data_IF_787628604996
#
_entry.id   IF_787628604996
#
_cell.length_a   1.000
_cell.length_b   1.000
_cell.length_c   1.000
_cell.angle_alpha   90.00
_cell.angle_beta   90.00
_cell.angle_gamma   90.00
#
_symmetry.space_group_name_H-M   'P 1'
#
loop_
_entity.id
_entity.type
_entity.pdbx_description
1 polymer ?
#
# COMPACT_ATOMS: atom_id res chain seq x y z
N UNK A 1 -1.75 -17.56 -11.48
CA UNK A 1 -3.16 -16.55 -10.46
C UNK A 1 -2.32 -15.53 -10.73
N UNK A 2 -2.34 -14.34 -11.25
CA UNK A 2 -1.70 -12.93 -10.88
C UNK A 2 -2.74 -12.04 -9.89
N UNK A 3 -1.29 -12.08 -8.99
CA UNK A 3 -2.08 -12.07 -7.57
C UNK A 3 -2.24 -10.45 -7.18
N UNK A 4 -1.71 -9.74 -8.50
CA UNK A 4 -2.02 -8.19 -8.17
C UNK A 4 -3.19 -7.37 -8.83
N UNK A 5 -4.54 -8.23 -8.67
CA UNK A 5 -5.43 -7.70 -9.67
C UNK A 5 -6.90 -7.56 -8.74
N UNK A 6 -6.32 -7.72 -7.41
CA UNK A 6 -7.77 -7.85 -6.40
C UNK A 6 -7.93 -6.23 -5.96
N UNK A 7 -6.59 -5.48 -5.95
CA UNK A 7 -7.04 -3.91 -5.38
C UNK A 7 -5.86 -3.31 -6.45
N UNK A 8 -6.95 -2.41 -7.56
CA UNK A 8 -6.96 -2.07 -8.87
C UNK A 8 -6.06 -0.38 -8.43
N UNK A 9 -6.52 -0.11 -7.60
CA UNK A 9 -5.24 1.56 -7.03
C UNK A 9 -6.29 1.87 -5.73
N UNK A 10 -5.04 2.85 -5.10
CA UNK A 10 -5.65 3.53 -4.37
C UNK A 10 -5.52 4.92 -4.56
N UNK A 11 -6.27 5.84 -3.56
CA UNK A 11 -6.18 6.86 -3.43
C UNK A 11 -5.15 7.81 -3.22
N UNK A 12 -4.09 8.58 -4.21
CA UNK A 12 -2.64 9.32 -4.38
C UNK A 12 -3.81 10.49 -4.06
N UNK A 13 -3.19 11.43 -2.88
CA UNK A 13 -3.43 13.23 -2.48
C UNK A 13 -2.52 13.89 -2.88
N UNK A 14 -2.13 14.54 -4.23
CA UNK A 14 -1.51 15.65 -4.26
C UNK A 14 -0.72 16.81 -3.53
N UNK A 15 -1.62 16.85 -2.71
CA UNK A 15 -1.65 18.10 -1.85
C UNK A 15 -1.43 17.61 -0.06
N UNK A 16 -1.75 16.22 0.24
CA UNK A 16 -1.06 15.95 1.20
C UNK A 16 0.81 15.38 0.55
N UNK A 17 0.55 14.66 -0.08
CA UNK A 17 2.05 14.30 -0.80
C UNK A 17 3.05 15.67 -0.50
N UNK A 18 2.52 17.09 -1.44
CA UNK A 18 3.36 18.06 -1.28
C UNK A 18 3.59 18.89 -0.20
N UNK A 19 2.23 18.28 1.27
CA UNK A 19 2.53 18.80 2.53
C UNK A 19 3.59 18.40 3.08
N UNK A 20 3.52 16.29 3.05
CA UNK A 20 4.47 15.83 3.82
C UNK A 20 5.57 15.40 3.47
N UNK A 21 6.56 15.59 5.12
CA UNK A 21 7.93 15.54 5.57
C UNK A 21 8.51 14.96 3.48
N UNK A 22 7.91 14.20 3.38
CA UNK A 22 8.95 12.91 2.42
C UNK A 22 8.73 13.48 1.16
N UNK A 23 8.20 14.71 0.95
CA UNK A 23 8.27 15.94 -0.12
C UNK A 23 9.46 16.53 0.00
N UNK A 24 10.21 16.87 0.91
CA UNK A 24 11.60 17.62 1.28
C UNK A 24 12.53 16.81 1.48
N UNK A 25 12.36 15.36 0.99
CA UNK A 25 13.70 14.73 0.71
C UNK A 25 14.37 14.51 -0.52
N UNK A 26 15.17 13.94 -0.85
CA UNK A 26 15.78 13.61 -1.84
C UNK A 26 15.02 12.87 -2.62
N UNK A 27 15.01 13.09 -4.38
CA UNK A 27 14.35 12.61 -5.26
C UNK A 27 14.45 11.06 -5.08
N UNK A 28 15.40 10.62 -4.96
CA UNK A 28 15.67 9.12 -4.62
C UNK A 28 15.24 8.86 -3.67
N UNK A 29 15.11 9.21 -2.25
CA UNK A 29 14.13 8.25 -1.12
C UNK A 29 12.99 8.56 -1.30
N UNK A 30 11.93 9.66 -2.21
CA UNK A 30 10.85 10.16 -2.58
C UNK A 30 10.63 9.24 -3.31
N UNK A 31 11.11 8.63 -4.72
CA UNK A 31 11.23 7.31 -5.50
C UNK A 31 10.96 6.09 -4.79
N UNK A 32 11.98 6.17 -3.70
CA UNK A 32 11.90 4.96 -2.73
C UNK A 32 10.65 4.20 -2.26
N UNK A 33 10.21 5.48 -1.47
CA UNK A 33 9.26 5.73 -0.73
C UNK A 33 8.14 5.10 -1.68
N UNK A 34 8.02 6.00 -2.61
CA UNK A 34 6.53 5.65 -3.56
C UNK A 34 6.59 3.93 -4.17
N UNK A 35 7.61 3.52 -4.35
CA UNK A 35 7.36 2.23 -4.72
C UNK A 35 7.42 1.44 -3.32
N UNK A 36 7.68 1.71 -2.23
CA UNK A 36 7.32 0.78 -1.42
C UNK A 36 5.89 0.64 -0.90
N UNK A 37 5.23 2.34 -1.04
CA UNK A 37 3.42 1.85 -1.21
C UNK A 37 2.93 1.78 -2.02
N UNK A 38 3.59 1.55 -3.21
CA UNK A 38 2.82 0.57 -4.45
C UNK A 38 2.98 -1.11 -4.05
N UNK A 39 4.19 -1.69 -3.90
CA UNK A 39 4.42 -3.10 -3.41
C UNK A 39 3.15 -3.29 -1.93
N UNK A 40 3.78 -2.19 -0.98
CA UNK A 40 2.37 -2.87 -0.12
C UNK A 40 1.16 -2.82 -0.23
N UNK A 41 0.78 -2.32 -1.15
CA UNK A 41 -0.71 -1.81 -1.72
C UNK A 41 -0.88 -3.25 -2.14
N UNK A 42 0.18 -3.78 -3.26
CA UNK A 42 -0.37 -5.07 -4.15
C UNK A 42 -0.08 -6.43 -3.29
N UNK A 43 0.80 -6.23 -2.27
CA UNK A 43 0.73 -7.29 -1.01
C UNK A 43 -0.52 -7.11 -0.11
N UNK A 44 -1.15 -5.94 -0.25
CA UNK A 44 -2.39 -6.22 0.62
C UNK A 44 -1.81 -5.55 2.31
N UNK A 45 -0.89 -5.07 2.45
CA UNK A 45 -0.61 -4.94 3.96
C UNK A 45 0.49 -6.05 4.04
N UNK A 46 0.96 -7.54 3.59
CA UNK A 46 1.12 -8.36 3.94
C UNK A 46 2.91 -8.19 3.68
N UNK A 47 3.41 -7.59 3.59
CA UNK A 47 4.88 -6.73 3.73
C UNK A 47 6.12 -6.60 4.96
N UNK A 48 6.50 -7.84 4.44
CA UNK A 48 8.25 -8.22 5.57
C UNK A 48 8.94 -7.31 4.89
N UNK A 49 10.28 -7.15 6.11
CA UNK A 49 11.01 -6.06 6.08
C UNK A 49 12.38 -6.80 5.04
N UNK A 50 12.53 -7.81 5.38
CA UNK A 50 13.57 -8.86 4.72
C UNK A 50 13.10 -9.22 2.86
N UNK A 51 12.03 -9.29 2.57
CA UNK A 51 11.02 -8.65 1.50
C UNK A 51 11.71 -7.11 0.68
N UNK A 52 11.67 -6.40 1.43
CA UNK A 52 11.94 -5.03 1.21
C UNK A 52 13.51 -4.91 0.66
N UNK A 53 14.03 -5.09 1.87
CA UNK A 53 15.69 -5.43 1.34
C UNK A 53 15.75 -6.52 0.29
N UNK A 54 15.48 -7.48 -0.32
CA UNK A 54 15.35 -8.29 -1.77
C UNK A 54 14.85 -7.36 -2.53
N UNK A 55 13.92 -6.77 -2.53
CA UNK A 55 13.37 -6.15 -3.66
C UNK A 55 14.33 -4.49 -4.36
N UNK A 56 14.78 -4.01 -2.88
CA UNK A 56 15.94 -3.21 -3.48
C UNK A 56 17.07 -2.74 -2.80
N UNK A 57 18.11 -4.35 -3.33
CA UNK A 57 19.04 -4.33 -2.38
C UNK A 57 20.15 -3.36 -2.62
N UNK A 58 20.29 -2.36 -3.23
CA UNK A 58 21.16 -1.34 -3.29
C UNK A 58 20.79 -0.35 -2.81
N UNK A 59 19.73 -0.13 -2.17
CA UNK A 59 19.11 1.08 -1.34
C UNK A 59 18.79 0.78 0.00
N UNK A 60 19.51 -0.63 0.55
CA UNK A 60 19.67 -0.69 1.98
C UNK A 60 19.78 0.50 3.31
N UNK A 61 20.19 1.37 2.95
CA UNK A 61 21.18 2.85 3.77
C UNK A 61 19.72 3.68 3.54
N UNK A 62 19.20 3.77 2.38
CA UNK A 62 17.74 4.70 2.12
C UNK A 62 15.82 3.93 2.80
N UNK A 63 16.35 2.40 2.90
CA UNK A 63 15.39 1.71 3.48
C UNK A 63 15.23 2.28 5.06
N UNK A 64 16.78 2.25 5.61
CA UNK A 64 16.88 2.19 6.78
C UNK A 64 16.65 3.74 7.12
N UNK A 65 17.16 4.67 6.51
CA UNK A 65 16.68 6.44 6.65
C UNK A 65 15.11 6.53 6.42
N UNK A 66 14.07 5.22 5.61
CA UNK A 66 12.66 5.85 5.94
C UNK A 66 12.12 4.75 6.95
N UNK A 67 12.66 4.06 7.41
CA UNK A 67 12.38 3.95 9.04
C UNK A 67 12.85 4.81 9.96
N UNK A 68 13.92 5.11 9.67
CA UNK A 68 14.82 5.95 10.78
C UNK A 68 13.65 7.15 10.70
N UNK A 69 13.17 7.80 9.95
CA UNK A 69 12.44 8.94 10.23
C UNK A 69 11.18 9.12 9.70
N UNK A 70 10.68 7.52 10.44
CA UNK A 70 9.34 7.34 10.44
C UNK A 70 8.28 8.12 9.56
N UNK A 71 8.87 7.30 8.29
CA UNK A 71 8.44 7.31 7.25
C UNK A 71 7.66 5.92 6.87
N UNK A 72 8.01 4.99 7.44
CA UNK A 72 7.69 3.65 7.54
C UNK A 72 7.76 2.89 9.09
N UNK A 73 6.69 2.60 9.56
CA UNK A 73 7.02 1.93 10.59
C UNK A 73 6.77 0.04 10.79
N UNK A 74 7.84 -0.22 11.64
CA UNK A 74 8.38 -1.80 11.63
C UNK A 74 7.75 -2.13 12.38
N UNK A 75 7.20 -3.21 12.43
CA UNK A 75 6.72 -4.10 13.62
C UNK A 75 7.61 -4.92 14.36
N UNK A 76 7.18 -5.12 15.60
CA UNK A 76 8.21 -6.27 16.25
C UNK A 76 7.92 -7.51 15.55
N UNK A 77 7.10 -8.06 14.30
CA UNK A 77 7.18 -9.14 13.95
C UNK A 77 8.25 -9.12 12.21
N UNK A 78 8.76 -8.07 12.31
CA UNK A 78 9.68 -7.60 11.12
C UNK A 78 8.53 -6.96 9.91
N UNK A 79 7.24 -6.92 9.90
CA UNK A 79 6.58 -6.12 8.69
C UNK A 79 6.72 -4.90 9.04
N UNK A 80 6.35 -4.20 7.73
CA UNK A 80 6.07 -2.51 7.36
C UNK A 80 4.68 -2.82 7.92
N UNK A 81 4.31 -1.33 8.30
CA UNK A 81 3.25 -1.22 8.37
C UNK A 81 3.08 0.66 7.98
N UNK A 82 1.84 0.86 7.46
CA UNK A 82 1.90 2.18 6.89
C UNK A 82 0.35 2.86 7.02
N UNK A 83 -0.04 3.39 8.05
CA UNK A 83 -1.98 3.64 8.22
C UNK A 83 -2.47 3.82 7.43
N UNK A 84 -2.38 4.88 6.21
CA UNK A 84 -3.03 5.44 5.61
C UNK A 84 -3.34 4.39 4.59
N UNK A 85 -2.54 3.51 3.92
CA UNK A 85 -2.77 2.48 2.95
C UNK A 85 -3.63 1.50 3.59
N UNK A 86 -3.29 1.11 5.02
CA UNK A 86 -4.42 0.20 5.64
C UNK A 86 -5.37 0.90 5.67
N UNK A 87 -5.66 1.73 5.42
CA UNK A 87 -7.60 2.24 5.76
C UNK A 87 -7.83 2.45 4.10
N UNK A 88 -6.63 2.69 3.23
CA UNK A 88 -7.66 2.60 1.69
C UNK A 88 -7.60 0.85 1.25
N UNK A 89 -6.96 0.18 1.72
CA UNK A 89 -6.48 -1.42 1.90
C UNK A 89 -8.47 -2.07 2.03
N UNK A 90 -8.63 -1.96 3.57
CA UNK A 90 -9.75 -1.88 3.85
C UNK A 90 -10.84 -1.61 3.64
N UNK A 91 -10.93 -0.05 2.93
CA UNK A 91 -12.02 0.36 1.86
C UNK A 91 -11.93 -0.39 1.20
N UNK A 92 -10.87 -0.48 -0.14
CA UNK A 92 -11.38 -1.46 -1.48
C UNK A 92 -11.68 -2.78 -0.86
N UNK A 93 -11.41 -3.65 -0.08
CA UNK A 93 -11.97 -4.62 0.32
C UNK A 93 -14.02 -4.14 0.69
N UNK A 94 -14.25 -3.52 1.56
CA UNK A 94 -15.35 -3.04 1.63
C UNK A 94 -16.13 -2.59 0.45
N UNK A 95 -15.49 -2.00 -0.59
CA UNK A 95 -16.38 -2.20 -1.62
C UNK A 95 -16.49 -2.98 -2.91
N UNK A 96 -15.24 -3.72 -2.35
CA UNK A 96 -15.33 -4.96 -3.55
C UNK A 96 -16.67 -5.82 -2.72
N UNK A 97 -16.80 -5.99 -1.50
CA UNK A 97 -17.95 -7.02 -1.28
C UNK A 97 -18.96 -6.41 -0.84
N UNK A 98 -19.57 -5.12 -0.95
CA UNK A 98 -20.74 -4.13 -1.54
C UNK A 98 -21.20 -4.75 -2.89
N UNK A 99 -20.03 -4.45 -3.65
CA UNK A 99 -19.71 -4.56 -5.54
C UNK A 99 -21.10 -5.99 -5.76
N UNK A 100 -19.85 -7.17 -5.06
CA UNK A 100 -20.82 -8.38 -5.06
C UNK A 100 -21.92 -8.65 -4.71
N UNK A 101 -22.35 -8.11 -3.86
CA UNK A 101 -23.44 -8.78 -2.65
C UNK A 101 -24.75 -7.59 -3.97
N UNK A 102 -24.26 -6.86 -4.43
CA UNK A 102 -25.15 -5.51 -5.10
C UNK A 102 -25.59 -6.69 -6.47
N UNK A 103 -24.37 -7.29 -6.84
CA UNK A 103 -24.44 -7.99 -7.89
C UNK A 103 -25.30 -9.27 -8.20
N UNK A 104 -25.36 -9.76 -6.63
CA UNK A 104 -26.05 -11.27 -6.43
C UNK A 104 -27.43 -10.55 -5.84
N UNK A 105 -27.83 -9.66 -5.78
CA UNK A 105 -28.84 -8.78 -5.06
C UNK A 105 -29.99 -9.19 -7.05
N UNK A 106 -28.93 -8.28 -7.62
CA UNK A 106 -29.71 -8.46 -9.25
C UNK A 106 -29.67 -9.36 -9.79
N UNK A 107 -29.25 -10.26 -9.69
CA UNK A 107 -29.23 -11.88 -10.40
C UNK A 107 -30.77 -12.35 -9.68
N UNK A 108 -30.83 -12.53 -8.37
CA UNK A 108 -31.50 -13.01 -7.86
C UNK A 108 -33.14 -12.22 -8.67
N UNK A 109 -33.13 -10.86 -8.82
CA UNK A 109 -34.45 -10.25 -8.94
C UNK A 109 -34.66 -10.83 -10.41
N UNK A 110 -33.74 -11.14 -11.01
CA UNK A 110 -34.07 -11.44 -12.30
C UNK A 110 -34.38 -12.65 -13.18
N UNK A 111 -34.57 -13.52 -12.02
CA UNK A 111 -34.67 -14.81 -11.98
C UNK A 111 -36.52 -15.54 -11.32
N UNK A 112 -36.72 -14.56 -10.52
CA UNK A 112 -38.53 -14.16 -10.61
C UNK A 112 -38.88 -13.47 -11.45
#
# INVERSE_FOLDING_TARGET
MRTGEKLGWFKFNPTLWMFDRISLESLEIQGLYINVLCLYWIREGDLDSDMLIGRFPKQRENLEHLIDNDYLELGEDGYVTIDFLDREINAAHTRIEKGKNAAKKRWKTKVE
#
